data_IF_650157255055
#
_entry.id   IF_650157255055
#
_cell.length_a   1.000
_cell.length_b   1.000
_cell.length_c   1.000
_cell.angle_alpha   90.00
_cell.angle_beta   90.00
_cell.angle_gamma   90.00
#
_symmetry.space_group_name_H-M   'P 1'
#
loop_
_entity.id
_entity.type
_entity.pdbx_description
1 polymer ?
#
# COMPACT_ATOMS: atom_id res chain seq x y z
N UNK A 1 -29.94 13.41 55.61
CA UNK A 1 -29.68 14.55 55.41
C UNK A 1 -28.27 13.67 54.30
N UNK A 2 -27.88 13.82 53.04
CA UNK A 2 -27.77 12.94 52.34
C UNK A 2 -26.63 13.04 52.13
N UNK A 3 -25.33 11.46 51.97
CA UNK A 3 -24.50 11.49 51.56
C UNK A 3 -24.51 10.39 50.81
N UNK A 4 -23.64 10.83 49.68
CA UNK A 4 -24.09 10.33 48.02
C UNK A 4 -22.92 9.11 47.86
N UNK A 5 -23.70 8.33 46.84
CA UNK A 5 -23.02 7.49 45.97
C UNK A 5 -22.24 8.01 45.05
N UNK A 6 -20.60 7.42 45.12
CA UNK A 6 -19.97 7.49 43.83
C UNK A 6 -19.09 6.05 43.78
N UNK A 7 -20.33 5.44 42.44
CA UNK A 7 -19.81 4.38 41.78
C UNK A 7 -19.47 4.04 40.38
N UNK A 8 -18.32 4.83 39.55
CA UNK A 8 -17.64 4.60 38.47
C UNK A 8 -18.62 4.15 37.14
N UNK A 9 -18.19 4.64 36.41
CA UNK A 9 -18.39 4.23 35.15
C UNK A 9 -17.18 3.76 34.52
N UNK A 10 -17.23 2.38 33.89
CA UNK A 10 -16.18 1.36 33.61
C UNK A 10 -16.28 1.88 31.78
N UNK A 11 -15.52 2.94 31.28
CA UNK A 11 -15.65 2.74 29.74
C UNK A 11 -15.24 2.05 29.22
N UNK A 12 -15.71 0.97 28.33
CA UNK A 12 -15.14 0.23 27.12
C UNK A 12 -13.98 0.74 26.40
N UNK A 13 -13.11 0.80 26.59
CA UNK A 13 -12.16 0.81 25.53
C UNK A 13 -12.42 0.10 24.59
N UNK A 14 -13.34 0.53 23.13
CA UNK A 14 -13.29 -0.19 21.46
C UNK A 14 -11.85 0.24 21.39
N UNK A 15 -10.53 -0.67 21.28
CA UNK A 15 -9.85 -1.33 20.75
C UNK A 15 -10.56 -1.78 19.38
N UNK A 16 -10.31 -0.45 18.39
CA UNK A 16 -10.48 -0.81 17.24
C UNK A 16 -9.29 -1.31 16.56
N UNK A 17 -9.15 -2.21 15.46
CA UNK A 17 -8.07 -2.01 15.06
C UNK A 17 -7.31 -1.07 14.30
N UNK A 18 -6.37 -0.38 14.61
CA UNK A 18 -5.88 1.07 13.72
C UNK A 18 -5.21 -0.09 12.65
N UNK A 19 -6.37 0.45 11.66
CA UNK A 19 -5.72 -0.08 10.16
C UNK A 19 -4.04 1.01 10.72
N UNK A 20 -2.78 0.43 9.93
CA UNK A 20 -1.64 0.88 9.74
C UNK A 20 -2.29 2.05 8.86
N UNK A 21 -1.32 3.23 9.26
CA UNK A 21 -1.59 4.43 8.62
C UNK A 21 -0.99 4.61 7.28
N UNK A 22 -1.47 4.31 6.09
CA UNK A 22 -1.19 4.71 4.67
C UNK A 22 0.13 5.62 4.71
N UNK A 23 1.43 4.97 4.01
CA UNK A 23 2.05 5.96 4.00
C UNK A 23 1.89 6.76 2.34
N UNK A 24 2.28 8.41 2.69
CA UNK A 24 1.54 8.76 1.49
C UNK A 24 3.28 9.63 1.22
N UNK A 25 3.22 9.20 0.07
CA UNK A 25 4.62 9.53 -1.12
C UNK A 25 4.55 10.53 -2.25
N UNK A 26 5.16 10.65 -3.24
CA UNK A 26 5.30 11.14 -4.25
C UNK A 26 6.45 12.43 -5.19
N UNK A 27 5.92 12.86 -6.25
CA UNK A 27 6.45 14.26 -6.21
C UNK A 27 5.27 14.99 -7.20
N UNK A 28 6.15 16.03 -7.44
CA UNK A 28 5.20 17.19 -8.24
C UNK A 28 4.17 16.29 -9.08
N UNK A 29 4.27 15.36 -9.68
CA UNK A 29 3.35 14.70 -10.59
C UNK A 29 2.72 13.71 -10.62
N UNK A 30 2.74 13.16 -9.39
CA UNK A 30 1.93 12.14 -9.08
C UNK A 30 2.27 12.00 -7.29
N UNK A 31 0.62 11.23 -6.44
CA UNK A 31 0.74 10.96 -5.08
C UNK A 31 0.39 9.35 -5.59
N UNK A 32 0.95 8.71 -4.14
CA UNK A 32 1.07 7.12 -4.01
C UNK A 32 0.67 7.08 -2.60
N UNK A 33 -0.16 6.26 -2.26
CA UNK A 33 -0.95 5.93 -1.33
C UNK A 33 -0.09 4.69 -1.07
N UNK A 34 0.78 3.99 -0.05
CA UNK A 34 1.41 2.62 0.17
C UNK A 34 0.60 2.15 1.55
N UNK A 35 -0.10 1.11 1.86
CA UNK A 35 -0.73 0.33 2.71
C UNK A 35 -0.16 -0.95 2.65
N UNK A 36 0.25 -1.31 4.09
CA UNK A 36 0.18 -2.72 4.18
C UNK A 36 0.68 -3.14 5.46
N UNK A 37 0.65 -4.36 5.67
CA UNK A 37 0.70 -4.97 7.30
C UNK A 37 1.98 -4.89 7.56
N UNK A 38 2.05 -3.96 9.19
CA UNK A 38 3.47 -3.62 9.82
C UNK A 38 3.79 -5.04 10.19
N UNK A 39 2.94 -6.08 10.46
CA UNK A 39 3.27 -7.59 11.10
C UNK A 39 2.36 -8.53 10.39
N UNK A 40 2.62 -9.79 10.38
CA UNK A 40 2.37 -10.88 9.88
C UNK A 40 2.20 -11.72 10.80
N UNK A 41 1.38 -12.78 11.04
CA UNK A 41 2.06 -13.82 12.07
C UNK A 41 2.38 -15.28 10.66
N UNK A 42 3.04 -16.46 11.27
CA UNK A 42 3.22 -17.24 10.45
C UNK A 42 2.39 -18.04 9.75
N UNK A 43 2.71 -18.23 8.44
CA UNK A 43 1.04 -18.68 7.65
C UNK A 43 -0.22 -17.68 7.46
N UNK A 44 0.15 -16.57 7.89
CA UNK A 44 -0.85 -15.32 7.58
C UNK A 44 -1.11 -14.83 6.14
N UNK A 45 -2.20 -14.35 5.24
CA UNK A 45 -2.01 -13.98 4.06
C UNK A 45 -1.91 -12.46 4.67
N UNK A 46 -1.82 -11.42 3.67
CA UNK A 46 -1.51 -10.02 3.82
C UNK A 46 -2.03 -9.59 2.53
N UNK A 47 -2.09 -7.99 1.88
CA UNK A 47 -2.22 -7.36 0.93
C UNK A 47 -0.85 -6.13 1.21
N UNK A 48 -0.43 -5.81 -0.21
CA UNK A 48 0.11 -4.43 -0.16
C UNK A 48 -0.86 -3.95 -1.13
N UNK A 49 -1.33 -2.64 -0.57
CA UNK A 49 -2.48 -1.90 -1.78
C UNK A 49 -1.26 -0.29 -1.97
N UNK A 50 -0.79 -0.44 -3.43
CA UNK A 50 -0.31 0.98 -3.85
C UNK A 50 -1.40 1.36 -4.88
N UNK A 51 -1.67 2.87 -4.74
CA UNK A 51 -2.47 3.82 -5.32
C UNK A 51 -1.98 5.05 -5.47
N UNK A 52 -2.03 5.09 -6.99
CA UNK A 52 -0.80 6.10 -7.27
C UNK A 52 -2.03 7.28 -7.71
N UNK A 53 -2.25 8.16 -7.85
CA UNK A 53 -3.26 9.34 -8.65
C UNK A 53 -2.02 10.40 -9.33
N UNK A 54 -2.47 10.67 -10.34
CA UNK A 54 -1.74 11.94 -10.92
C UNK A 54 -2.28 13.20 -10.04
N UNK A 55 -1.44 14.65 -10.30
CA UNK A 55 -1.40 15.87 -9.84
C UNK A 55 -2.07 16.45 -11.05
N UNK A 56 -2.83 17.67 -10.42
CA UNK A 56 -3.52 18.58 -11.40
C UNK A 56 -2.97 18.93 -12.92
N UNK A 57 -4.13 18.86 -13.76
CA UNK A 57 -3.19 19.12 -14.80
C UNK A 57 -2.76 17.68 -16.00
N UNK A 58 -2.44 16.52 -14.90
CA UNK A 58 -1.81 15.75 -15.67
C UNK A 58 -2.70 14.15 -15.27
N UNK A 59 -3.07 13.25 -16.00
CA UNK A 59 -3.25 12.10 -16.07
C UNK A 59 -2.17 11.19 -16.33
N UNK A 60 -2.50 9.46 -15.99
CA UNK A 60 -1.81 8.56 -16.12
C UNK A 60 -2.04 7.65 -17.36
N UNK A 61 -1.21 7.32 -18.26
CA UNK A 61 -1.30 6.42 -19.47
C UNK A 61 -1.71 5.41 -19.46
N UNK A 62 -2.93 4.89 -20.06
CA UNK A 62 -3.70 3.71 -20.27
C UNK A 62 -3.05 2.91 -21.67
N UNK A 63 -2.25 3.47 -22.30
CA UNK A 63 -1.34 2.89 -23.22
C UNK A 63 0.15 2.34 -23.18
N UNK A 64 0.51 3.43 -22.52
CA UNK A 64 2.04 2.70 -21.73
C UNK A 64 2.47 1.84 -20.91
N UNK A 65 3.38 0.85 -20.91
CA UNK A 65 3.89 -0.27 -20.26
C UNK A 65 4.07 0.28 -18.92
N UNK A 66 2.80 -0.53 -18.24
CA UNK A 66 2.36 -0.32 -16.80
C UNK A 66 2.60 -1.63 -15.60
N UNK A 67 3.39 -1.91 -15.07
CA UNK A 67 3.72 -2.83 -13.92
C UNK A 67 4.39 -2.74 -12.95
N UNK A 68 3.89 -3.25 -11.89
CA UNK A 68 4.32 -3.53 -10.84
C UNK A 68 5.16 -4.65 -10.58
N UNK A 69 6.61 -4.23 -10.30
CA UNK A 69 7.56 -5.53 -9.76
C UNK A 69 8.15 -5.39 -8.26
N UNK A 70 7.88 -6.30 -7.27
CA UNK A 70 8.02 -6.71 -6.23
C UNK A 70 9.03 -7.57 -6.29
N UNK A 71 10.22 -7.50 -4.91
CA UNK A 71 10.65 -8.22 -4.27
C UNK A 71 10.85 -8.28 -3.35
N UNK A 72 11.40 -9.60 -2.39
CA UNK A 72 10.81 -9.94 -0.95
C UNK A 72 12.02 -10.39 -0.49
N UNK A 73 12.54 -9.80 0.70
CA UNK A 73 13.53 -10.31 1.80
C UNK A 73 12.89 -11.00 3.08
N UNK A 74 13.53 -12.21 3.51
CA UNK A 74 13.11 -12.43 4.92
C UNK A 74 11.79 -13.42 4.45
N UNK A 75 10.88 -13.74 5.97
CA UNK A 75 10.15 -14.82 5.71
C UNK A 75 8.97 -14.35 4.93
N UNK A 76 9.14 -13.25 4.16
CA UNK A 76 7.37 -12.59 3.52
C UNK A 76 7.55 -13.31 2.09
N UNK A 77 6.63 -13.85 1.27
CA UNK A 77 6.65 -13.79 -0.17
C UNK A 77 5.35 -13.61 -1.12
N UNK A 78 5.42 -12.97 -2.00
CA UNK A 78 4.98 -12.06 -3.13
C UNK A 78 4.89 -12.28 -4.53
N UNK A 79 3.81 -11.69 -5.53
CA UNK A 79 3.92 -11.66 -7.32
C UNK A 79 5.29 -11.13 -7.08
N UNK A 80 6.37 -11.89 -7.73
CA UNK A 80 7.24 -11.01 -8.52
C UNK A 80 7.19 -9.71 -9.22
N UNK A 81 5.99 -9.94 -10.46
CA UNK A 81 5.48 -9.36 -10.97
C UNK A 81 3.66 -8.85 -11.31
N UNK A 82 3.28 -7.83 -11.22
CA UNK A 82 2.24 -7.75 -11.72
C UNK A 82 1.88 -6.83 -13.04
N UNK A 83 1.21 -7.16 -14.21
CA UNK A 83 1.08 -6.64 -14.93
C UNK A 83 -0.36 -5.42 -15.22
N UNK A 84 -0.37 -5.26 -16.28
CA UNK A 84 -1.42 -3.23 -16.45
C UNK A 84 -3.09 -4.25 -15.99
N UNK A 85 -2.93 -5.42 -16.55
CA UNK A 85 -4.00 -6.34 -16.86
C UNK A 85 -4.75 -6.97 -14.83
N UNK A 86 -3.40 -6.78 -13.65
CA UNK A 86 -3.72 -7.50 -12.77
C UNK A 86 -4.02 -6.52 -11.67
N UNK A 87 -3.81 -5.03 -12.18
CA UNK A 87 -4.65 -3.58 -11.59
C UNK A 87 -5.83 -3.87 -11.19
N UNK A 88 -6.55 -3.58 -9.88
CA UNK A 88 -7.90 -3.38 -9.38
C UNK A 88 -8.65 -2.24 -10.05
N UNK A 89 -7.74 -1.32 -10.78
CA UNK A 89 -8.20 0.02 -11.04
C UNK A 89 -6.98 0.42 -12.11
N UNK A 90 -6.73 0.76 -13.22
CA UNK A 90 -6.19 1.62 -14.38
C UNK A 90 -6.70 2.38 -15.51
N UNK A 91 -6.64 3.40 -14.84
CA UNK A 91 -7.59 4.74 -15.76
C UNK A 91 -7.02 5.85 -15.82
N UNK A 92 -7.05 7.09 -16.55
CA UNK A 92 -6.17 8.50 -16.32
C UNK A 92 -6.43 9.11 -15.14
N UNK A 93 -6.79 8.67 -13.97
CA UNK A 93 -6.73 9.01 -12.65
C UNK A 93 -6.36 8.26 -11.65
N UNK A 94 -6.47 7.09 -12.02
CA UNK A 94 -5.83 6.24 -10.91
C UNK A 94 -5.04 4.56 -11.12
N UNK A 95 -4.37 4.36 -10.88
CA UNK A 95 -3.52 2.98 -11.05
C UNK A 95 -3.58 2.47 -9.64
N UNK A 96 -4.39 1.41 -8.98
CA UNK A 96 -4.24 0.65 -8.24
C UNK A 96 -4.40 -0.91 -8.18
N UNK A 97 -3.45 -1.35 -7.15
CA UNK A 97 -2.61 -2.64 -7.25
C UNK A 97 -3.08 -3.41 -5.99
N UNK A 98 -3.66 -4.53 -5.73
CA UNK A 98 -3.72 -5.18 -4.28
C UNK A 98 -2.41 -6.83 -4.62
N UNK A 99 -1.11 -6.73 -4.06
CA UNK A 99 -0.86 -7.40 -3.68
C UNK A 99 -0.40 -8.46 -2.98
N UNK A 100 -1.01 -9.52 -2.87
CA UNK A 100 -0.89 -10.79 -1.88
C UNK A 100 0.15 -11.22 -1.30
N UNK A 101 0.39 -10.68 0.47
CA UNK A 101 1.57 -11.29 0.98
C UNK A 101 1.01 -12.45 1.25
N UNK A 102 2.28 -13.08 1.42
CA UNK A 102 2.07 -14.61 2.69
C UNK A 102 3.24 -14.45 3.41
N UNK A 103 2.87 -14.84 4.70
CA UNK A 103 4.13 -14.74 5.55
C UNK A 103 4.56 -16.43 6.03
N UNK A 104 6.01 -16.66 5.66
CA UNK A 104 6.75 -18.02 5.67
C UNK A 104 7.23 -18.44 7.01
N UNK A 105 7.92 -17.06 7.81
CA UNK A 105 9.29 -17.56 8.34
C UNK A 105 9.07 -16.53 9.23
N UNK A 106 9.32 -16.61 10.60
CA UNK A 106 9.33 -15.57 11.46
C UNK A 106 10.90 -14.62 11.19
N UNK A 107 10.71 -13.26 11.64
CA UNK A 107 11.66 -12.45 12.13
C UNK A 107 11.31 -10.90 10.85
N UNK A 108 12.23 -9.88 10.63
CA UNK A 108 12.13 -9.05 10.03
C UNK A 108 12.14 -9.11 8.53
N UNK A 109 11.03 -8.84 7.76
CA UNK A 109 11.21 -8.65 6.48
C UNK A 109 10.88 -7.29 5.69
N UNK A 110 11.15 -7.22 4.43
CA UNK A 110 11.21 -6.38 3.70
C UNK A 110 10.76 -6.69 2.24
N UNK A 111 9.72 -5.38 1.67
CA UNK A 111 8.75 -5.72 0.77
C UNK A 111 9.77 -4.69 0.13
N UNK A 112 10.28 -4.82 -1.24
CA UNK A 112 11.06 -3.87 -2.39
C UNK A 112 9.80 -3.80 -3.77
N UNK A 113 9.37 -2.77 -3.69
CA UNK A 113 8.62 -2.36 -5.06
C UNK A 113 9.00 -0.99 -6.18
N UNK A 114 8.91 -1.84 -7.22
CA UNK A 114 9.21 -0.89 -8.47
C UNK A 114 7.93 -0.54 -9.29
N UNK A 115 6.85 0.39 -9.52
CA UNK A 115 6.27 0.54 -10.34
C UNK A 115 6.30 0.97 -11.60
N UNK A 116 6.33 0.77 -13.14
CA UNK A 116 6.72 1.74 -14.05
C UNK A 116 5.08 2.67 -14.79
N UNK A 117 5.10 3.09 -15.06
CA UNK A 117 3.56 3.82 -15.19
C UNK A 117 4.18 5.16 -16.26
N UNK A 118 2.96 5.14 -17.18
CA UNK A 118 3.68 6.57 -17.91
C UNK A 118 2.25 7.61 -17.09
N UNK A 119 3.00 9.29 -16.97
CA UNK A 119 2.08 10.32 -16.90
C UNK A 119 2.07 11.11 -17.75
N UNK A 120 0.91 11.89 -18.04
CA UNK A 120 0.91 12.86 -18.99
C UNK A 120 0.44 14.03 -18.73
N UNK A 121 0.91 15.19 -19.67
CA UNK A 121 0.62 16.21 -19.51
C UNK A 121 0.04 16.59 -21.35
N UNK A 122 -1.08 16.63 -21.60
CA UNK A 122 -1.45 16.77 -22.73
C UNK A 122 -1.35 15.23 -23.56
N UNK A 123 -1.02 15.67 -24.45
CA UNK A 123 -0.56 14.49 -25.32
C UNK A 123 1.06 13.82 -25.00
N UNK A 124 1.68 14.70 -23.69
CA UNK A 124 2.98 14.68 -24.35
C UNK A 124 3.58 13.65 -22.76
N UNK A 125 3.74 12.69 -22.61
CA UNK A 125 3.99 11.89 -22.03
C UNK A 125 5.32 11.07 -21.31
N UNK A 126 5.50 11.23 -20.16
CA UNK A 126 6.91 10.86 -19.47
C UNK A 126 6.98 9.24 -18.83
N UNK A 127 7.50 8.03 -19.35
CA UNK A 127 7.85 7.04 -18.18
C UNK A 127 8.63 7.37 -17.35
N UNK A 128 7.78 6.90 -15.98
CA UNK A 128 8.37 7.11 -14.37
C UNK A 128 8.31 6.19 -13.95
N UNK A 129 9.10 5.46 -13.28
CA UNK A 129 9.60 4.44 -12.13
C UNK A 129 9.55 4.83 -10.98
N UNK A 130 8.71 4.66 -9.81
CA UNK A 130 8.35 4.66 -8.73
C UNK A 130 8.72 3.53 -7.81
N UNK A 131 9.83 3.69 -6.77
CA UNK A 131 10.91 2.73 -5.88
C UNK A 131 10.22 3.19 -4.58
N UNK A 132 9.85 2.29 -3.58
CA UNK A 132 9.32 1.84 -2.29
C UNK A 132 9.83 1.05 -1.48
N UNK A 133 10.20 0.77 -0.17
CA UNK A 133 10.19 -0.13 0.35
C UNK A 133 9.53 -0.71 1.57
N UNK A 134 8.69 -1.39 1.98
CA UNK A 134 7.96 -1.48 3.43
C UNK A 134 8.63 -3.12 4.20
N UNK A 135 8.75 -2.85 5.21
CA UNK A 135 9.06 -3.51 6.04
C UNK A 135 7.75 -3.85 7.19
N UNK A 136 8.12 -5.80 7.21
CA UNK A 136 6.58 -6.45 8.05
C UNK A 136 7.73 -7.15 8.99
N UNK A 137 7.17 -7.30 9.85
CA UNK A 137 7.83 -8.29 11.08
C UNK A 137 6.50 -9.15 10.81
N UNK A 138 7.30 -10.38 10.62
CA UNK A 138 6.48 -12.00 10.39
C UNK A 138 6.89 -12.06 12.21
N UNK A 139 5.45 -12.61 12.88
CA UNK A 139 6.03 -13.78 14.03
C UNK A 139 5.23 -14.45 14.11
#
# INVERSE_FOLDING_TARGET
MRIALIASLAALACSSPELPAADEFGDRRYSVALEAPSALSVGQAGSLDLAVRPKAGRHLSTEFPTRLELRTDGGITAPGRLEKSEAKRLDEKAIDYAAPLHAEAPGKATIHGTLQVGVCTGDLCERVELHFEREVQVR
#
